data_IF_413815931331
#
_entry.id   IF_413815931331
#
_cell.length_a   1.000
_cell.length_b   1.000
_cell.length_c   1.000
_cell.angle_alpha   90.00
_cell.angle_beta   90.00
_cell.angle_gamma   90.00
#
_symmetry.space_group_name_H-M   'P 1'
#
loop_
_entity.id
_entity.type
_entity.pdbx_description
1 polymer ?
#
# COMPACT_ATOMS: atom_id res chain seq x y z
N UNK A 1 -14.72 11.45 27.12
CA UNK A 1 -15.85 10.74 26.72
C UNK A 1 -15.53 10.67 25.36
N UNK A 2 -15.09 10.73 24.46
CA UNK A 2 -14.38 10.56 23.58
C UNK A 2 -13.99 9.18 23.33
N UNK A 3 -13.13 8.57 24.28
CA UNK A 3 -11.96 7.67 24.67
C UNK A 3 -13.18 6.38 24.74
N UNK A 4 -14.51 6.58 25.63
CA UNK A 4 -15.35 5.53 25.99
C UNK A 4 -16.24 5.55 24.27
N UNK A 5 -16.80 5.91 23.81
CA UNK A 5 -17.04 6.23 22.20
C UNK A 5 -15.85 5.66 21.46
N UNK A 6 -15.06 5.44 21.63
CA UNK A 6 -13.43 4.56 20.45
C UNK A 6 -13.97 3.67 21.07
N UNK A 7 -13.53 3.31 22.30
CA UNK A 7 -14.04 2.09 22.90
C UNK A 7 -15.33 0.91 22.32
N UNK A 8 -16.23 1.18 22.41
CA UNK A 8 -17.57 0.93 22.72
C UNK A 8 -17.54 0.40 20.74
N UNK A 9 -17.06 1.44 19.69
CA UNK A 9 -17.05 1.42 18.19
C UNK A 9 -15.80 0.71 17.73
N UNK A 10 -15.06 0.18 18.74
CA UNK A 10 -13.73 -0.93 18.66
C UNK A 10 -14.51 -2.54 18.95
N UNK A 11 -15.18 -2.73 20.39
CA UNK A 11 -15.91 -3.94 20.66
C UNK A 11 -16.80 -4.20 19.71
N UNK A 12 -17.54 -2.93 19.14
CA UNK A 12 -18.81 -3.79 18.22
C UNK A 12 -18.15 -4.68 16.67
N UNK A 13 -17.19 -3.76 16.46
CA UNK A 13 -16.52 -3.82 15.25
C UNK A 13 -15.78 -5.23 15.65
N UNK A 14 -15.02 -5.67 16.57
CA UNK A 14 -14.84 -6.77 16.76
C UNK A 14 -15.16 -7.77 17.05
N UNK A 15 -16.91 -7.58 17.81
CA UNK A 15 -17.91 -8.46 17.85
C UNK A 15 -18.12 -9.02 16.19
N UNK A 16 -18.38 -7.85 15.84
CA UNK A 16 -19.07 -8.21 14.09
C UNK A 16 -18.27 -9.25 13.16
N UNK A 17 -16.46 -8.78 13.81
CA UNK A 17 -15.86 -9.75 12.66
C UNK A 17 -15.47 -11.08 13.68
N UNK A 18 -15.76 -11.33 14.92
CA UNK A 18 -15.85 -12.78 15.21
C UNK A 18 -17.14 -13.34 14.57
N UNK A 19 -18.11 -12.94 14.70
CA UNK A 19 -19.57 -13.07 14.33
C UNK A 19 -19.36 -13.83 12.60
N UNK A 20 -18.73 -12.68 11.93
CA UNK A 20 -18.47 -13.32 10.40
C UNK A 20 -17.92 -14.10 10.27
N UNK A 21 -16.96 -14.18 10.98
CA UNK A 21 -15.98 -15.83 10.68
C UNK A 21 -16.63 -17.07 11.38
N UNK A 22 -17.54 -16.77 11.98
CA UNK A 22 -18.40 -17.91 13.09
C UNK A 22 -19.26 -18.20 11.30
N UNK A 23 -19.62 -17.32 11.04
CA UNK A 23 -20.99 -17.35 9.88
C UNK A 23 -20.19 -17.95 8.69
N UNK A 24 -18.92 -17.33 8.14
CA UNK A 24 -17.90 -18.27 7.22
C UNK A 24 -17.53 -19.66 7.27
N UNK A 25 -17.36 -19.67 8.31
CA UNK A 25 -17.08 -21.26 8.26
C UNK A 25 -18.09 -21.97 8.15
N UNK A 26 -19.66 -21.60 8.81
CA UNK A 26 -20.59 -22.53 8.73
C UNK A 26 -21.06 -22.72 7.02
N UNK A 27 -21.35 -21.52 6.27
CA UNK A 27 -21.21 -21.27 5.25
C UNK A 27 -20.52 -21.83 4.26
N UNK A 28 -18.81 -22.63 4.80
CA UNK A 28 -18.05 -22.85 3.51
C UNK A 28 -18.30 -24.56 4.15
N UNK A 29 -18.22 -24.78 5.52
CA UNK A 29 -18.95 -26.11 5.78
C UNK A 29 -20.29 -26.86 4.83
N UNK A 30 -21.58 -26.42 4.53
CA UNK A 30 -22.37 -26.51 4.67
C UNK A 30 -22.31 -26.77 2.71
N UNK A 31 -21.18 -26.26 2.00
CA UNK A 31 -20.97 -26.20 0.82
C UNK A 31 -21.85 -25.14 -0.36
N UNK A 32 -22.68 -24.49 0.51
CA UNK A 32 -23.80 -23.34 -0.14
C UNK A 32 -23.47 -22.77 -1.38
N UNK A 33 -24.06 -23.15 -2.99
CA UNK A 33 -24.00 -22.03 -3.84
C UNK A 33 -23.74 -21.14 -3.84
N UNK A 34 -22.07 -20.57 -4.13
CA UNK A 34 -21.77 -19.05 -4.07
C UNK A 34 -20.88 -19.01 -2.70
N UNK A 35 -20.62 -19.78 -2.20
CA UNK A 35 -19.53 -19.97 -0.96
C UNK A 35 -18.32 -19.70 -0.84
N UNK A 36 -17.81 -19.75 -2.37
CA UNK A 36 -16.35 -18.99 -2.61
C UNK A 36 -16.12 -17.97 -3.11
N UNK A 37 -17.08 -17.04 -3.71
CA UNK A 37 -17.66 -15.86 -3.63
C UNK A 37 -17.91 -15.24 -2.30
N UNK A 38 -18.40 -15.36 -1.85
CA UNK A 38 -18.81 -14.69 -0.35
C UNK A 38 -17.96 -14.92 0.35
N UNK A 39 -16.72 -16.63 0.36
CA UNK A 39 -15.76 -16.07 1.47
C UNK A 39 -14.18 -15.35 0.75
N UNK A 40 -14.41 -14.85 -0.84
CA UNK A 40 -13.92 -13.85 -1.26
C UNK A 40 -14.09 -12.29 -0.46
N UNK A 41 -15.20 -12.35 -0.28
CA UNK A 41 -15.36 -10.72 -0.05
C UNK A 41 -14.86 -10.88 1.25
N UNK A 42 -14.96 -11.86 2.05
CA UNK A 42 -14.59 -12.17 3.78
C UNK A 42 -13.18 -12.10 3.66
N UNK A 43 -12.48 -12.55 2.89
CA UNK A 43 -11.03 -11.95 2.60
C UNK A 43 -10.93 -10.95 2.51
N UNK A 44 -11.37 -10.10 1.72
CA UNK A 44 -11.05 -8.54 1.21
C UNK A 44 -11.52 -7.58 2.56
N UNK A 45 -12.48 -7.96 3.17
CA UNK A 45 -13.39 -7.42 4.40
C UNK A 45 -11.99 -7.45 5.57
N UNK A 46 -11.69 -8.59 5.98
CA UNK A 46 -10.62 -8.93 7.01
C UNK A 46 -9.41 -8.81 6.71
N UNK A 47 -8.70 -8.69 5.70
CA UNK A 47 -7.37 -7.87 5.27
C UNK A 47 -7.66 -6.22 5.42
N UNK A 48 -8.91 -5.59 5.30
CA UNK A 48 -8.67 -3.89 5.40
C UNK A 48 -8.76 -4.33 7.33
N UNK A 49 -9.73 -5.14 7.99
CA UNK A 49 -9.81 -4.97 8.98
C UNK A 49 -8.53 -5.19 9.83
N UNK A 50 -7.83 -6.30 9.55
CA UNK A 50 -6.69 -6.79 10.57
C UNK A 50 -5.19 -5.61 9.70
N UNK A 51 -4.96 -5.18 9.02
CA UNK A 51 -4.47 -4.25 8.61
C UNK A 51 -4.46 -2.62 9.45
N UNK A 52 -5.95 -2.57 9.40
CA UNK A 52 -6.41 -1.10 10.43
C UNK A 52 -6.28 -1.76 12.29
N UNK A 53 -6.15 -2.57 12.46
CA UNK A 53 -5.82 -3.19 13.43
C UNK A 53 -3.99 -3.48 13.72
N UNK A 54 -3.64 -3.38 12.75
CA UNK A 54 -2.08 -3.48 12.75
C UNK A 54 -1.87 -4.97 12.67
N UNK A 55 -2.73 -5.81 12.63
CA UNK A 55 -2.42 -7.57 12.53
C UNK A 55 -2.15 -7.76 11.28
N UNK A 56 -0.73 -6.97 10.49
CA UNK A 56 -0.46 -7.13 9.13
C UNK A 56 -0.08 -8.46 8.62
N UNK A 57 -0.01 -9.35 9.67
CA UNK A 57 0.44 -10.67 9.18
C UNK A 57 -1.00 -11.75 9.12
N UNK A 58 -2.12 -11.18 9.63
CA UNK A 58 -3.44 -11.77 9.44
C UNK A 58 -3.90 -11.49 8.17
N UNK A 59 -3.69 -9.93 8.11
CA UNK A 59 -4.37 -9.57 6.92
C UNK A 59 -3.61 -10.34 5.94
N UNK A 60 -2.22 -10.36 5.77
CA UNK A 60 -1.57 -11.23 4.57
C UNK A 60 -1.84 -12.48 4.20
N UNK A 61 -2.49 -12.84 5.70
CA UNK A 61 -2.84 -14.37 5.38
C UNK A 61 -4.18 -14.66 4.68
N UNK A 62 -5.37 -13.61 5.07
CA UNK A 62 -6.40 -13.61 4.09
C UNK A 62 -6.26 -13.34 2.79
N UNK A 63 -5.28 -12.93 2.57
CA UNK A 63 -4.96 -11.98 1.48
C UNK A 63 -4.93 -13.72 0.50
N UNK A 64 -3.58 -14.31 0.98
CA UNK A 64 -3.36 -15.53 0.59
C UNK A 64 -4.61 -16.39 0.13
N UNK A 65 -5.15 -16.70 1.47
CA UNK A 65 -6.33 -17.18 1.14
C UNK A 65 -7.47 -16.95 0.32
N UNK A 66 -7.54 -15.97 0.17
CA UNK A 66 -8.66 -15.30 -0.73
C UNK A 66 -8.06 -15.52 -2.11
N UNK A 67 -6.55 -15.31 -2.44
CA UNK A 67 -5.97 -15.65 -3.92
C UNK A 67 -6.19 -17.14 -4.08
N UNK A 68 -5.98 -18.26 -3.35
CA UNK A 68 -6.07 -19.52 -3.39
C UNK A 68 -7.54 -19.78 -3.73
N UNK A 69 -8.64 -19.25 -3.24
CA UNK A 69 -10.27 -19.28 -3.70
C UNK A 69 -10.23 -19.26 -5.07
N UNK A 70 -9.95 -17.82 -5.59
CA UNK A 70 -9.79 -17.23 -6.27
C UNK A 70 -9.26 -18.31 -7.55
N UNK A 71 -8.11 -18.68 -7.68
CA UNK A 71 -8.10 -19.43 -8.03
C UNK A 71 -8.19 -21.05 -8.62
N UNK A 72 -9.19 -21.49 -7.56
CA UNK A 72 -10.05 -22.82 -7.29
C UNK A 72 -11.69 -22.33 -8.04
N UNK A 73 -11.81 -21.20 -8.16
CA UNK A 73 -13.22 -20.64 -8.46
C UNK A 73 -12.78 -20.30 -9.75
N UNK A 74 -11.97 -19.90 -10.43
CA UNK A 74 -11.54 -19.74 -12.20
C UNK A 74 -11.42 -20.92 -12.20
N UNK A 75 -11.22 -22.19 -12.11
CA UNK A 75 -10.60 -23.87 -12.22
C UNK A 75 -12.30 -24.06 -12.59
N UNK A 76 -13.53 -24.06 -11.87
CA UNK A 76 -14.48 -24.63 -11.74
C UNK A 76 -15.59 -23.87 -12.43
N UNK A 77 -15.08 -22.50 -13.60
CA UNK A 77 -15.84 -21.89 -14.43
C UNK A 77 -15.91 -22.79 -15.67
N UNK A 78 -17.31 -22.91 -16.50
CA UNK A 78 -17.40 -23.17 -17.40
C UNK A 78 -16.34 -22.52 -18.15
N UNK A 79 -15.61 -22.86 -19.53
CA UNK A 79 -15.03 -21.88 -20.53
C UNK A 79 -16.23 -21.43 -21.09
N UNK A 80 -16.32 -19.79 -21.16
CA UNK A 80 -17.14 -19.39 -22.21
C UNK A 80 -17.94 -18.10 -21.40
N UNK A 81 -18.28 -18.30 -20.12
CA UNK A 81 -19.11 -17.60 -19.04
C UNK A 81 -18.45 -15.97 -19.35
N UNK A 82 -18.40 -15.10 -20.19
CA UNK A 82 -18.56 -13.38 -20.33
C UNK A 82 -18.42 -13.04 -18.83
N UNK A 83 -17.51 -12.65 -18.11
CA UNK A 83 -18.05 -12.03 -16.61
C UNK A 83 -18.28 -10.62 -16.91
N UNK A 84 -19.46 -9.69 -16.54
CA UNK A 84 -20.08 -8.78 -17.18
C UNK A 84 -19.21 -7.62 -16.37
N UNK A 85 -18.69 -6.52 -17.13
CA UNK A 85 -17.70 -5.57 -16.73
C UNK A 85 -18.22 -5.08 -15.49
N UNK A 86 -17.56 -4.95 -15.04
CA UNK A 86 -18.17 -4.02 -13.24
C UNK A 86 -19.21 -4.83 -12.23
N UNK A 87 -19.27 -6.71 -12.76
CA UNK A 87 -19.90 -6.96 -11.71
C UNK A 87 -18.96 -7.49 -10.58
N UNK A 88 -19.55 -7.73 -9.43
CA UNK A 88 -18.67 -7.93 -7.91
C UNK A 88 -18.06 -8.76 -8.37
N UNK A 89 -17.89 -9.70 -9.12
CA UNK A 89 -17.13 -10.85 -9.44
C UNK A 89 -15.96 -9.85 -10.34
N UNK A 90 -15.94 -9.37 -11.47
CA UNK A 90 -14.95 -8.70 -12.33
C UNK A 90 -14.50 -8.11 -10.78
N UNK A 91 -14.90 -6.81 -9.95
CA UNK A 91 -14.10 -6.50 -9.01
C UNK A 91 -13.46 -7.49 -8.41
N UNK A 92 -14.22 -8.27 -7.88
CA UNK A 92 -13.02 -9.31 -7.01
C UNK A 92 -11.95 -9.49 -7.37
N UNK A 93 -11.84 -10.30 -8.28
CA UNK A 93 -11.00 -10.06 -9.58
C UNK A 93 -10.14 -9.65 -10.13
N UNK A 94 -10.38 -8.40 -10.10
CA UNK A 94 -9.38 -7.30 -10.57
C UNK A 94 -8.37 -6.46 -8.60
N UNK A 95 -9.61 -6.72 -7.60
CA UNK A 95 -8.81 -6.36 -6.53
C UNK A 95 -8.02 -8.03 -6.54
N UNK A 96 -8.16 -9.29 -6.04
CA UNK A 96 -7.29 -10.31 -6.22
C UNK A 96 -6.12 -10.43 -7.32
N UNK A 97 -6.71 -9.88 -8.49
CA UNK A 97 -5.08 -9.85 -9.58
C UNK A 97 -4.47 -9.05 -9.28
N UNK A 98 -4.67 -7.63 -9.20
CA UNK A 98 -3.94 -6.54 -8.55
C UNK A 98 -2.77 -6.90 -6.55
N UNK A 99 -3.65 -7.80 -5.77
CA UNK A 99 -3.57 -8.18 -4.96
C UNK A 99 -2.26 -9.55 -4.65
N UNK A 100 -2.70 -10.39 -5.87
CA UNK A 100 -2.20 -11.28 -5.97
C UNK A 100 -1.24 -11.70 -6.73
N UNK A 101 -0.78 -11.15 -7.43
CA UNK A 101 0.61 -10.60 -9.00
C UNK A 101 1.29 -10.25 -7.27
N UNK A 102 0.99 -10.08 -6.23
CA UNK A 102 2.09 -9.50 -5.18
C UNK A 102 2.16 -10.93 -4.29
N UNK A 103 1.42 -11.76 -4.30
CA UNK A 103 1.73 -12.85 -3.33
C UNK A 103 1.57 -14.45 -4.16
N UNK A 104 1.24 -14.24 -5.09
CA UNK A 104 1.93 -15.52 -5.56
C UNK A 104 3.07 -15.97 -5.97
N UNK A 105 4.26 -14.24 -6.52
CA UNK A 105 5.41 -14.57 -6.30
C UNK A 105 5.94 -14.72 -4.83
N UNK A 106 5.37 -14.75 -4.07
CA UNK A 106 5.60 -14.88 -2.71
C UNK A 106 5.77 -16.30 -2.33
N UNK A 107 4.56 -17.30 -2.47
CA UNK A 107 4.56 -18.18 -2.32
C UNK A 107 4.81 -19.18 -3.17
N UNK A 108 5.19 -18.99 -4.38
CA UNK A 108 6.12 -20.18 -5.51
C UNK A 108 7.56 -19.89 -4.87
N UNK A 109 8.13 -18.58 -4.43
CA UNK A 109 9.54 -18.73 -3.79
C UNK A 109 9.84 -18.93 -2.36
N UNK A 110 8.30 -19.65 -1.85
CA UNK A 110 8.87 -20.37 -0.35
C UNK A 110 10.16 -21.64 -0.42
N UNK A 111 9.47 -22.36 -1.75
CA UNK A 111 10.16 -23.68 -1.77
C UNK A 111 11.35 -23.37 -2.38
N UNK A 112 11.60 -22.68 -3.72
CA UNK A 112 12.53 -22.43 -4.63
C UNK A 112 14.12 -21.68 -4.79
N UNK A 113 13.58 -20.54 -3.92
CA UNK A 113 15.25 -19.56 -4.44
C UNK A 113 15.16 -18.84 -2.91
N UNK A 114 15.91 -19.54 -2.06
CA UNK A 114 16.94 -18.48 -0.68
C UNK A 114 18.66 -18.32 -1.79
N UNK A 115 18.75 -19.19 -3.11
CA UNK A 115 19.67 -19.11 -3.76
C UNK A 115 19.49 -17.74 -4.49
N UNK A 116 20.12 -15.97 -4.02
CA UNK A 116 20.69 -15.62 -5.15
C UNK A 116 20.27 -15.07 -6.55
N UNK A 117 19.20 -15.29 -6.34
CA UNK A 117 18.73 -14.50 -7.74
C UNK A 117 19.19 -13.08 -8.18
N UNK A 118 19.53 -13.40 -9.14
CA UNK A 118 20.94 -11.59 -9.00
C UNK A 118 20.27 -10.35 -9.09
N UNK A 119 20.97 -10.18 -8.17
CA UNK A 119 20.61 -9.02 -7.09
C UNK A 119 20.37 -7.61 -8.39
N UNK A 120 20.83 -7.72 -9.41
CA UNK A 120 21.37 -7.14 -10.65
C UNK A 120 19.80 -7.14 -11.23
N UNK A 121 19.06 -7.62 -11.72
CA UNK A 121 17.86 -8.09 -12.78
C UNK A 121 16.54 -6.85 -11.87
N UNK A 122 16.69 -6.77 -10.75
CA UNK A 122 15.99 -6.19 -9.64
C UNK A 122 15.96 -4.37 -9.71
N UNK A 123 17.55 -4.30 -9.90
CA UNK A 123 17.84 -3.11 -10.23
C UNK A 123 18.64 -2.55 -11.44
N UNK A 124 17.79 -3.40 -12.83
CA UNK A 124 18.69 -3.20 -14.07
C UNK A 124 17.70 -2.80 -14.81
N UNK A 125 17.33 -1.25 -14.62
CA UNK A 125 16.21 -0.69 -16.09
C UNK A 125 16.97 0.87 -16.11
N UNK A 126 16.62 1.35 -17.27
CA UNK A 126 16.61 2.14 -18.22
C UNK A 126 15.68 3.24 -18.45
N UNK A 127 14.80 2.88 -18.01
CA UNK A 127 13.03 3.19 -18.24
C UNK A 127 12.01 3.41 -17.18
N UNK A 128 11.00 4.17 -17.51
CA UNK A 128 9.93 4.48 -16.58
C UNK A 128 9.41 2.62 -16.32
N UNK A 129 9.12 2.05 -17.39
CA UNK A 129 8.31 1.02 -17.69
C UNK A 129 9.12 -0.13 -16.68
N UNK A 130 10.06 -0.03 -16.55
CA UNK A 130 10.53 -1.62 -15.88
C UNK A 130 11.51 -0.66 -14.69
N UNK A 131 11.64 0.71 -14.72
CA UNK A 131 11.67 1.24 -12.98
C UNK A 131 10.83 0.86 -12.57
N UNK A 132 9.11 0.79 -12.83
CA UNK A 132 8.13 0.80 -12.12
C UNK A 132 7.74 -0.73 -11.75
N UNK A 133 8.07 -1.40 -12.74
CA UNK A 133 8.31 -3.23 -12.40
C UNK A 133 9.39 -3.64 -10.98
N UNK A 134 10.21 -3.03 -11.28
CA UNK A 134 11.26 -2.85 -10.29
C UNK A 134 11.01 -3.05 -9.11
N UNK A 135 10.47 -1.45 -8.71
CA UNK A 135 9.89 -0.93 -7.50
C UNK A 135 8.15 -1.60 -6.83
N UNK A 136 7.73 -2.67 -7.48
CA UNK A 136 6.46 -3.12 -7.38
C UNK A 136 6.83 -4.11 -7.01
N UNK A 137 8.11 -4.85 -7.45
CA UNK A 137 8.60 -6.29 -6.81
C UNK A 137 9.25 -6.24 -5.19
N UNK A 138 10.62 -4.77 -5.26
CA UNK A 138 11.14 -4.31 -4.37
C UNK A 138 9.92 -4.42 -3.51
N UNK A 139 8.96 -3.54 -3.29
CA UNK A 139 7.61 -3.41 -2.42
C UNK A 139 6.87 -4.44 -2.14
N UNK A 140 6.88 -5.52 -2.97
CA UNK A 140 6.43 -7.06 -2.38
C UNK A 140 7.40 -7.52 -1.78
N UNK A 141 8.58 -8.05 -2.22
CA UNK A 141 9.44 -8.21 -0.97
C UNK A 141 10.00 -7.60 0.61
N UNK A 142 9.34 -6.46 0.80
CA UNK A 142 9.70 -5.52 1.40
C UNK A 142 8.20 -6.21 2.64
N UNK A 143 7.17 -6.59 1.89
CA UNK A 143 6.08 -6.52 2.80
C UNK A 143 6.42 -7.95 3.23
N UNK A 144 7.12 -8.82 2.27
CA UNK A 144 7.41 -10.53 3.33
C UNK A 144 8.43 -10.03 4.18
N UNK A 145 9.05 -9.14 4.50
CA UNK A 145 9.88 -9.05 5.27
C UNK A 145 9.02 -8.32 7.54
N UNK A 146 8.11 -7.69 6.51
CA UNK A 146 7.50 -7.60 7.67
C UNK A 146 6.13 -8.48 8.13
N UNK A 147 5.60 -9.29 7.54
CA UNK A 147 5.51 -10.69 7.92
C UNK A 147 6.29 -11.41 8.91
N UNK A 148 7.11 -11.97 8.63
CA UNK A 148 8.48 -12.77 9.12
C UNK A 148 8.65 -11.97 10.06
N UNK A 149 8.93 -10.62 10.94
CA UNK A 149 9.02 -9.78 11.29
C UNK A 149 7.62 -9.31 12.89
N UNK A 150 6.33 -9.58 12.06
CA UNK A 150 5.87 -9.29 12.85
C UNK A 150 5.01 -10.68 13.76
N UNK A 151 5.64 -12.29 13.10
CA UNK A 151 4.66 -13.29 13.35
C UNK A 151 5.17 -13.87 14.49
N UNK A 152 6.41 -12.97 14.81
CA UNK A 152 7.40 -13.67 16.11
C UNK A 152 7.52 -12.37 17.35
N UNK A 153 7.01 -13.08 18.17
CA UNK A 153 7.04 -12.56 19.56
C UNK A 153 8.37 -12.25 19.51
N UNK A 154 9.08 -11.66 19.98
CA UNK A 154 10.58 -10.83 20.66
C UNK A 154 11.21 -11.64 21.50
N UNK A 155 10.57 -12.35 22.15
CA UNK A 155 11.30 -13.50 23.54
C UNK A 155 11.16 -15.00 22.87
N UNK A 156 10.44 -15.21 21.71
CA UNK A 156 10.82 -16.59 21.10
C UNK A 156 11.49 -16.85 20.20
N UNK A 157 11.95 -15.82 19.75
CA UNK A 157 12.92 -15.77 17.98
C UNK A 157 14.45 -16.02 18.84
N UNK A 158 14.96 -16.80 18.04
CA UNK A 158 16.12 -17.70 17.79
C UNK A 158 17.72 -16.46 17.24
N UNK A 159 18.37 -16.55 17.90
CA UNK A 159 19.98 -15.66 18.04
C UNK A 159 20.08 -15.67 16.16
N UNK A 160 19.41 -16.59 15.55
CA UNK A 160 20.08 -17.23 13.93
C UNK A 160 19.05 -16.58 13.13
N UNK A 161 17.48 -16.88 13.75
CA UNK A 161 16.54 -16.18 13.03
C UNK A 161 16.70 -15.09 12.99
N UNK A 162 17.14 -14.13 14.25
CA UNK A 162 17.00 -12.37 13.93
C UNK A 162 18.28 -12.02 13.15
N UNK A 163 19.52 -12.85 12.79
CA UNK A 163 20.53 -12.76 11.90
C UNK A 163 19.66 -12.74 10.26
N UNK A 164 18.97 -14.02 10.44
CA UNK A 164 18.30 -13.66 8.96
C UNK A 164 17.06 -12.75 8.93
N UNK A 165 16.77 -11.88 10.09
CA UNK A 165 16.26 -11.22 9.43
C UNK A 165 16.96 -9.67 9.16
N UNK A 166 18.08 -9.81 9.90
CA UNK A 166 18.74 -8.46 10.21
C UNK A 166 19.55 -8.73 8.20
N UNK A 167 20.03 -9.71 7.65
CA UNK A 167 20.46 -9.93 6.30
C UNK A 167 19.29 -9.57 5.59
N UNK A 168 17.91 -9.90 5.98
CA UNK A 168 17.54 -9.64 4.62
C UNK A 168 17.02 -8.64 4.54
N UNK A 169 16.90 -7.32 5.98
CA UNK A 169 16.37 -5.77 5.79
C UNK A 169 17.73 -5.37 5.41
N UNK A 170 19.05 -5.92 5.36
CA UNK A 170 20.33 -5.16 4.87
C UNK A 170 20.31 -5.32 3.43
N UNK A 171 19.98 -6.44 2.61
CA UNK A 171 19.70 -6.47 1.25
C UNK A 171 18.59 -5.85 1.02
N UNK A 172 17.75 -5.68 1.26
CA UNK A 172 16.28 -5.01 0.80
C UNK A 172 16.62 -3.65 0.74
N UNK A 173 17.43 -3.00 2.11
CA UNK A 173 17.85 -1.64 2.40
C UNK A 173 18.88 -1.21 0.86
N UNK A 174 19.48 -2.25 0.61
CA UNK A 174 20.62 -1.88 -0.41
C UNK A 174 20.06 -1.88 -1.75
N UNK A 175 18.68 -3.04 -2.29
CA UNK A 175 18.09 -2.99 -3.29
C UNK A 175 17.24 -1.43 -3.79
N UNK A 176 17.00 -0.81 -2.56
CA UNK A 176 16.25 0.54 -2.15
C UNK A 176 16.81 1.31 -2.78
N UNK A 177 18.15 1.20 -1.95
CA UNK A 177 19.43 2.68 -2.30
C UNK A 177 19.97 2.44 -4.02
N UNK A 178 19.88 1.37 -4.58
CA UNK A 178 20.22 1.15 -5.72
C UNK A 178 19.42 1.51 -6.63
N UNK A 179 18.07 1.07 -6.51
CA UNK A 179 16.76 1.15 -7.37
C UNK A 179 16.64 3.44 -7.36
N UNK A 180 16.27 4.20 -6.09
CA UNK A 180 16.79 5.72 -6.10
C UNK A 180 17.95 5.78 -7.17
N UNK A 181 18.52 5.47 -6.66
CA UNK A 181 20.05 5.88 -7.49
C UNK A 181 19.81 5.91 -8.95
N UNK A 182 19.45 4.91 -9.55
CA UNK A 182 18.95 4.62 -10.74
C UNK A 182 17.79 5.09 -11.40
N UNK A 183 16.66 4.79 -10.38
CA UNK A 183 15.91 5.94 -11.03
C UNK A 183 15.88 7.57 -10.94
N UNK A 184 16.84 8.17 -10.06
CA UNK A 184 17.05 9.53 -10.39
C UNK A 184 17.59 9.57 -11.70
N UNK A 185 18.79 8.56 -11.93
CA UNK A 185 19.35 8.67 -13.61
C UNK A 185 18.38 8.60 -14.87
N UNK A 186 17.42 7.99 -14.62
CA UNK A 186 16.15 7.99 -15.43
C UNK A 186 15.54 9.21 -15.49
N UNK A 187 15.24 9.77 -14.18
CA UNK A 187 14.28 10.87 -14.02
C UNK A 187 15.72 12.40 -14.90
N UNK A 188 17.13 12.51 -14.45
CA UNK A 188 17.61 13.03 -15.32
C UNK A 188 17.41 13.20 -16.87
N UNK A 189 17.71 11.86 -17.27
CA UNK A 189 17.67 12.10 -19.07
C UNK A 189 16.07 11.86 -19.43
N UNK A 190 15.39 11.85 -18.75
CA UNK A 190 13.94 12.28 -19.34
C UNK A 190 13.69 13.65 -19.43
N UNK A 191 14.22 14.15 -18.18
CA UNK A 191 14.61 15.68 -17.96
C UNK A 191 15.04 16.83 -19.39
N UNK A 192 16.38 16.08 -19.42
CA UNK A 192 16.98 16.24 -20.79
C UNK A 192 16.38 16.03 -22.41
N UNK A 193 15.03 14.91 -22.32
CA UNK A 193 14.53 14.56 -23.46
C UNK A 193 13.32 16.08 -23.77
N UNK A 194 12.64 15.97 -22.73
CA UNK A 194 11.21 16.65 -22.46
C UNK A 194 10.96 17.67 -22.64
N UNK A 195 10.91 18.60 -23.56
CA UNK A 195 10.67 19.69 -23.58
C UNK A 195 9.16 20.12 -23.63
N UNK A 196 8.06 19.05 -23.75
CA UNK A 196 6.91 19.03 -23.74
C UNK A 196 6.19 18.88 -21.98
N UNK A 197 6.65 19.69 -21.37
CA UNK A 197 5.89 19.81 -19.76
C UNK A 197 4.26 19.82 -20.15
N UNK A 198 4.10 18.21 -19.86
CA UNK A 198 2.62 18.40 -19.42
C UNK A 198 1.74 16.51 -19.53
N UNK A 199 2.81 15.79 -19.49
CA UNK A 199 2.18 14.22 -19.26
C UNK A 199 1.56 14.15 -17.87
N UNK A 200 0.33 14.34 -17.75
CA UNK A 200 -0.70 14.19 -16.26
C UNK A 200 0.26 12.68 -16.31
N UNK A 201 -0.21 11.67 -17.16
CA UNK A 201 0.10 10.32 -16.63
C UNK A 201 1.57 9.99 -16.50
N UNK A 202 2.74 10.62 -16.63
CA UNK A 202 3.81 10.15 -16.84
C UNK A 202 4.05 11.08 -15.14
N UNK A 203 3.77 12.18 -14.84
CA UNK A 203 4.00 12.95 -13.23
C UNK A 203 3.26 11.86 -12.39
N UNK A 204 2.16 11.05 -12.51
CA UNK A 204 1.50 10.14 -11.69
C UNK A 204 1.66 8.86 -11.75
N UNK A 205 2.58 8.24 -12.87
CA UNK A 205 3.44 6.84 -12.99
C UNK A 205 4.68 7.49 -11.99
N UNK A 206 5.10 8.51 -12.17
CA UNK A 206 6.40 9.00 -11.11
C UNK A 206 5.87 8.59 -10.12
N UNK A 207 5.02 9.53 -9.40
CA UNK A 207 4.59 9.63 -7.92
C UNK A 207 4.33 8.27 -7.54
N UNK A 208 3.67 7.36 -8.00
CA UNK A 208 2.63 6.01 -8.02
C UNK A 208 4.52 5.08 -7.57
N UNK A 209 5.55 4.83 -8.00
CA UNK A 209 6.39 4.53 -7.78
C UNK A 209 7.47 5.10 -6.73
N UNK A 210 7.35 6.42 -6.51
CA UNK A 210 7.97 7.03 -4.96
C UNK A 210 6.96 6.93 -4.25
N UNK A 211 5.71 6.77 -3.74
CA UNK A 211 4.75 6.06 -3.16
C UNK A 211 5.24 4.70 -2.86
N UNK A 212 5.56 3.59 -3.96
CA UNK A 212 5.77 2.47 -3.39
C UNK A 212 7.32 2.28 -2.68
N UNK A 213 8.36 3.00 -2.96
CA UNK A 213 9.43 3.43 -2.88
C UNK A 213 9.41 3.84 -1.06
N UNK A 214 8.98 4.63 -0.56
CA UNK A 214 8.98 4.97 0.50
C UNK A 214 7.73 4.30 1.49
N UNK A 215 6.91 3.45 0.69
CA UNK A 215 5.44 2.76 1.88
C UNK A 215 6.68 1.51 2.04
N UNK A 216 7.86 1.24 0.88
CA UNK A 216 9.42 -0.16 1.06
C UNK A 216 10.06 0.59 2.67
N UNK A 217 10.18 2.19 2.92
CA UNK A 217 10.56 2.39 3.64
C UNK A 217 10.05 1.72 4.94
N UNK A 218 8.99 2.58 5.10
CA UNK A 218 8.01 2.35 6.26
C UNK A 218 7.58 1.04 6.82
N UNK A 219 7.71 -0.25 5.95
CA UNK A 219 7.82 -1.52 6.20
C UNK A 219 8.92 -1.89 6.65
N UNK A 220 10.53 -1.46 6.16
CA UNK A 220 11.36 -1.80 6.54
C UNK A 220 11.59 -1.28 8.26
N UNK A 221 11.12 0.14 8.30
CA UNK A 221 11.17 0.13 9.97
C UNK A 221 10.04 -0.47 11.07
N UNK A 222 9.09 -0.67 10.21
CA UNK A 222 7.75 -1.51 10.94
C UNK A 222 8.11 -2.58 11.93
N UNK A 223 9.17 -3.47 10.53
CA UNK A 223 8.98 -4.92 10.46
C UNK A 223 10.94 -5.11 10.82
N UNK A 224 11.52 -4.06 10.97
CA UNK A 224 12.97 -4.25 11.81
C UNK A 224 13.14 -4.95 12.80
N UNK A 225 14.33 -5.40 12.69
CA UNK A 225 14.96 -5.83 14.65
C UNK A 225 16.60 -5.60 14.60
N UNK A 226 16.96 -5.26 15.72
CA UNK A 226 16.01 -4.07 16.61
C UNK A 226 15.66 -3.02 16.00
N UNK A 227 14.37 -2.25 16.28
CA UNK A 227 13.25 -1.24 15.99
C UNK A 227 14.40 0.07 15.99
N UNK A 228 14.66 0.41 14.56
CA UNK A 228 15.17 1.50 14.43
C UNK A 228 14.66 3.00 14.73
N UNK A 229 15.42 4.13 14.96
CA UNK A 229 14.78 4.89 15.03
C UNK A 229 13.61 5.70 13.92
N UNK A 230 12.58 6.09 13.95
CA UNK A 230 11.84 6.37 12.88
C UNK A 230 12.91 7.71 11.81
N UNK A 231 12.05 6.94 10.49
CA UNK A 231 12.80 8.31 9.81
C UNK A 231 11.83 9.23 8.96
N UNK A 232 11.63 9.87 9.85
CA UNK A 232 10.58 10.99 9.78
C UNK A 232 10.19 11.58 8.49
N UNK A 233 11.51 12.13 8.19
CA UNK A 233 11.76 12.76 6.85
C UNK A 233 11.30 12.09 5.89
N UNK A 234 11.46 10.53 5.83
CA UNK A 234 10.67 9.74 4.59
C UNK A 234 9.41 9.57 4.63
N UNK A 235 8.62 9.78 6.07
CA UNK A 235 7.41 10.14 6.49
C UNK A 235 6.67 10.85 5.63
N UNK A 236 7.75 12.04 5.92
CA UNK A 236 6.73 13.72 5.65
C UNK A 236 6.69 13.21 4.14
N UNK A 237 7.69 12.88 3.50
CA UNK A 237 7.97 12.54 1.79
C UNK A 237 6.82 11.86 1.70
N UNK A 238 6.25 10.72 2.09
CA UNK A 238 4.85 9.69 1.77
C UNK A 238 3.84 10.66 1.84
N UNK A 239 3.83 11.23 3.07
CA UNK A 239 2.25 11.58 3.16
C UNK A 239 2.31 13.08 2.26
N UNK A 240 3.18 13.64 2.10
CA UNK A 240 3.13 14.86 0.97
C UNK A 240 2.72 14.22 -0.49
N UNK A 241 3.61 13.54 -0.87
CA UNK A 241 3.16 12.92 -2.06
C UNK A 241 1.85 12.57 -2.07
N UNK A 242 1.40 11.51 -1.31
CA UNK A 242 -0.42 11.12 -1.00
C UNK A 242 -0.98 12.35 -1.43
N UNK A 243 -0.57 13.79 -0.72
CA UNK A 243 -1.98 15.36 -0.61
C UNK A 243 -1.69 15.83 -1.76
N UNK A 244 -0.38 15.76 -2.45
CA UNK A 244 -0.19 15.88 -4.03
C UNK A 244 -1.30 15.73 -4.97
N UNK A 245 -0.95 13.80 -5.07
CA UNK A 245 -2.19 13.63 -5.97
C UNK A 245 -3.50 13.20 -5.06
N UNK A 246 -4.02 13.53 -4.55
CA UNK A 246 -5.13 13.97 -3.53
C UNK A 246 -5.52 15.45 -3.93
N UNK A 247 -4.73 16.17 -4.28
CA UNK A 247 -4.81 17.68 -4.84
C UNK A 247 -5.03 17.86 -6.18
N UNK A 248 -4.50 16.54 -7.18
CA UNK A 248 -4.52 16.74 -8.19
C UNK A 248 -5.83 15.95 -8.83
N UNK A 249 -6.64 14.98 -8.14
CA UNK A 249 -7.52 14.31 -7.71
C UNK A 249 -9.10 15.34 -8.36
N UNK A 250 -9.30 16.48 -7.75
CA UNK A 250 -10.13 17.35 -8.01
C UNK A 250 -10.77 17.57 -8.95
N UNK A 251 -10.29 17.17 -10.00
CA UNK A 251 -11.38 17.89 -11.24
C UNK A 251 -12.12 16.69 -11.54
N UNK A 252 -12.09 15.61 -11.79
CA UNK A 252 -13.47 14.45 -12.00
C UNK A 252 -13.24 13.54 -11.45
N UNK A 253 -14.01 12.77 -11.61
CA UNK A 253 -14.49 11.39 -10.78
C UNK A 253 -13.46 10.34 -10.99
N UNK A 254 -13.24 10.46 -12.10
CA UNK A 254 -12.27 8.91 -12.60
C UNK A 254 -11.34 9.85 -12.51
N UNK A 255 -10.77 10.51 -11.95
CA UNK A 255 -9.48 10.94 -11.89
C UNK A 255 -9.57 10.57 -9.87
N UNK A 256 -10.89 10.88 -9.54
CA UNK A 256 -10.63 10.67 -7.77
C UNK A 256 -10.58 9.11 -7.91
N UNK A 257 -11.50 8.48 -8.35
CA UNK A 257 -11.18 6.61 -7.97
C UNK A 257 -10.12 6.22 -8.93
N UNK A 258 -9.57 6.64 -9.87
CA UNK A 258 -8.01 6.18 -10.03
C UNK A 258 -7.03 7.04 -8.84
N UNK A 259 -6.88 7.81 -8.61
CA UNK A 259 -6.04 8.33 -7.40
C UNK A 259 -6.72 7.49 -6.13
N UNK A 260 -7.76 6.92 -6.15
CA UNK A 260 -8.00 6.41 -4.79
C UNK A 260 -7.32 5.02 -4.55
N UNK A 261 -7.59 4.43 -5.61
CA UNK A 261 -7.24 3.13 -6.17
C UNK A 261 -5.71 3.12 -6.19
N UNK A 262 -4.91 3.75 -6.55
CA UNK A 262 -3.50 4.06 -6.32
C UNK A 262 -2.94 4.11 -4.63
N UNK A 263 -4.11 4.98 -3.93
CA UNK A 263 -3.68 4.90 -2.42
C UNK A 263 -4.40 3.97 -1.77
N UNK A 264 -5.51 3.19 -2.24
CA UNK A 264 -5.95 2.19 -1.45
C UNK A 264 -5.10 0.89 -1.94
N UNK A 265 -3.93 1.21 -2.97
CA UNK A 265 -3.33 -0.18 -3.33
C UNK A 265 -2.67 -0.95 -1.69
N UNK A 266 -2.69 -2.02 -1.42
CA UNK A 266 -2.07 -2.95 -0.48
C UNK A 266 -0.65 -2.73 -0.38
N UNK A 267 0.25 -1.75 -1.04
CA UNK A 267 1.58 -1.11 -0.94
C UNK A 267 1.51 0.20 -0.16
N UNK A 268 0.97 0.79 -0.61
CA UNK A 268 0.43 2.28 0.09
C UNK A 268 -0.43 2.40 1.47
N UNK A 269 -1.82 1.85 1.17
CA UNK A 269 -2.55 1.93 2.13
C UNK A 269 -1.93 1.55 3.53
N UNK A 270 -1.51 0.48 3.95
CA UNK A 270 -1.17 -0.04 5.05
C UNK A 270 0.27 0.89 5.70
N UNK A 271 0.81 1.50 4.64
CA UNK A 271 2.26 2.29 5.17
C UNK A 271 1.34 3.18 5.92
N UNK A 272 0.64 3.89 5.35
CA UNK A 272 0.01 5.08 5.79
C UNK A 272 -0.94 4.85 7.12
N UNK A 273 -1.36 3.39 7.47
CA UNK A 273 -2.08 3.00 8.45
C UNK A 273 -1.20 2.83 9.40
N UNK A 274 0.32 2.41 9.44
CA UNK A 274 0.71 2.07 10.06
C UNK A 274 2.09 3.79 10.94
N UNK A 275 1.79 4.45 9.93
CA UNK A 275 2.12 6.30 10.08
C UNK A 275 1.11 6.46 11.05
N UNK A 276 -0.21 6.59 10.83
CA UNK A 276 -1.20 6.78 11.52
C UNK A 276 -1.34 6.00 13.11
N UNK A 277 -0.81 4.96 13.04
CA UNK A 277 -1.05 4.38 14.11
C UNK A 277 0.59 4.46 15.06
N UNK A 278 1.59 4.48 14.95
CA UNK A 278 2.59 4.51 15.52
C UNK A 278 3.61 5.29 15.27
N UNK A 279 3.71 6.04 14.41
CA UNK A 279 4.83 7.47 14.28
C UNK A 279 4.57 8.35 15.14
N UNK A 280 5.77 8.59 15.79
CA UNK A 280 6.71 9.32 17.08
C UNK A 280 5.79 10.92 16.48
N UNK A 281 5.52 11.37 15.84
CA UNK A 281 5.24 12.44 15.09
C UNK A 281 4.07 12.99 14.76
N UNK A 282 3.13 13.67 16.16
CA UNK A 282 1.81 13.63 15.97
C UNK A 282 1.10 14.38 14.90
N UNK A 283 1.72 15.25 14.52
CA UNK A 283 1.48 16.20 12.98
C UNK A 283 1.30 15.05 11.79
N UNK A 284 2.39 14.52 11.90
CA UNK A 284 2.61 13.82 10.68
C UNK A 284 0.99 12.10 10.86
N UNK A 285 1.26 12.05 11.93
CA UNK A 285 -0.40 10.91 12.14
C UNK A 285 -1.36 11.65 12.09
N UNK A 286 -1.71 13.08 12.47
CA UNK A 286 -2.77 13.43 11.94
C UNK A 286 -3.16 13.43 10.41
N UNK A 287 -1.93 13.62 9.47
CA UNK A 287 -2.30 13.83 8.27
C UNK A 287 -2.23 12.70 7.72
N UNK A 288 -1.59 11.56 8.05
CA UNK A 288 -2.07 10.59 7.39
C UNK A 288 -3.71 9.85 7.87
N UNK A 289 -3.85 9.77 8.62
CA UNK A 289 -5.42 9.87 9.27
C UNK A 289 -6.33 10.40 8.17
N UNK A 290 -6.15 12.04 8.08
CA UNK A 290 -7.07 12.82 6.70
C UNK A 290 -6.54 12.11 5.51
N UNK A 291 -5.38 11.78 4.93
CA UNK A 291 -5.45 10.79 3.67
C UNK A 291 -6.00 9.70 3.71
N UNK A 292 -6.12 8.55 4.70
CA UNK A 292 -7.22 7.69 5.10
C UNK A 292 -8.64 7.58 4.80
N UNK A 293 -9.15 8.85 5.54
CA UNK A 293 -10.27 9.41 5.36
C UNK A 293 -10.67 9.83 4.12
N UNK A 294 -9.97 10.45 3.44
CA UNK A 294 -10.15 10.83 2.24
C UNK A 294 -10.13 9.50 0.85
N UNK A 295 -9.15 9.00 1.13
CA UNK A 295 -9.57 7.36 0.49
C UNK A 295 -10.42 6.79 0.44
N UNK A 296 -11.47 7.11 1.55
CA UNK A 296 -12.98 6.12 1.29
C UNK A 296 -13.76 6.57 0.14
N UNK A 297 -14.22 5.27 -0.33
CA UNK A 297 -15.27 5.44 -1.33
C UNK A 297 -16.29 6.15 -1.28
N UNK A 298 -16.13 7.34 -2.06
CA UNK A 298 -17.59 8.60 -2.26
C UNK A 298 -18.79 7.33 -2.71
N UNK A 299 -19.90 6.69 -1.77
CA UNK A 299 -21.04 6.26 -2.50
C UNK A 299 -21.84 7.46 -3.07
N UNK A 300 -22.16 7.44 -4.51
CA UNK A 300 -22.84 8.07 -5.11
C UNK A 300 -24.24 8.46 -4.30
N UNK A 301 -24.79 8.96 -3.37
CA UNK A 301 -26.08 9.07 -3.34
C UNK A 301 -26.45 9.89 -4.64
N UNK A 302 -27.48 9.22 -5.17
CA UNK A 302 -28.43 9.59 -6.21
C UNK A 302 -28.95 10.87 -5.56
N UNK A 303 -28.65 11.69 -6.49
CA UNK A 303 -28.77 13.93 -6.01
C UNK A 303 -30.01 13.54 -5.44
N UNK A 304 -30.37 13.45 -4.02
CA UNK A 304 -31.73 14.49 -3.43
C UNK A 304 -31.01 16.18 -3.45
N UNK A 305 -31.19 16.73 -4.15
CA UNK A 305 -30.48 18.40 -3.89
C UNK A 305 -31.16 18.84 -2.60
N UNK A 306 -29.84 18.92 -1.68
CA UNK A 306 -30.13 19.88 -0.63
C UNK A 306 -28.57 20.88 -0.47
N UNK A 307 -28.57 22.30 -1.25
CA UNK A 307 -27.53 23.34 -0.77
C UNK A 307 -27.21 23.50 0.62
N UNK A 308 -26.08 22.24 0.83
CA UNK A 308 -25.17 22.80 2.15
C UNK A 308 -24.18 23.67 1.71
N UNK A 309 -23.83 24.79 1.94
CA UNK A 309 -22.34 25.94 1.86
C UNK A 309 -21.64 25.66 2.73
N UNK A 310 -20.13 24.84 2.27
CA UNK A 310 -19.27 24.53 2.53
C UNK A 310 -18.37 26.01 3.05
N UNK A 311 -17.76 26.12 4.09
CA UNK A 311 -16.84 27.24 4.66
C UNK A 311 -15.29 27.04 3.75
N UNK A 312 -14.95 28.38 3.25
CA UNK A 312 -13.64 28.10 2.56
C UNK A 312 -12.70 28.49 3.73
N UNK A 313 -11.56 27.11 3.71
CA UNK A 313 -10.99 26.92 4.68
C UNK A 313 -9.41 27.54 3.58
N UNK A 314 -8.80 28.74 3.64
CA UNK A 314 -8.01 29.26 2.99
C UNK A 314 -6.53 28.36 3.66
N UNK A 315 -5.77 27.91 2.56
CA UNK A 315 -4.75 26.92 2.92
C UNK A 315 -3.41 28.23 2.95
N UNK A 316 -3.30 28.56 4.57
CA UNK A 316 -2.15 29.36 4.58
C UNK A 316 -0.74 28.73 4.09
N UNK A 317 -0.08 29.46 3.24
CA UNK A 317 1.25 28.48 2.73
C UNK A 317 2.09 28.71 4.11
N UNK A 318 2.95 27.98 4.80
CA UNK A 318 3.41 27.71 6.28
C UNK A 318 5.10 27.23 5.32
N UNK A 319 6.17 27.94 5.26
CA UNK A 319 7.32 27.59 5.40
C UNK A 319 7.67 26.53 6.09
N UNK A 320 8.69 25.42 4.92
CA UNK A 320 9.30 24.59 5.84
C UNK A 320 10.52 24.95 6.21
N UNK A 321 11.12 24.66 7.30
CA UNK A 321 12.39 24.72 7.76
C UNK A 321 13.84 24.07 7.00
N UNK A 322 14.68 25.03 6.69
CA UNK A 322 15.68 24.22 5.97
C UNK A 322 16.52 23.56 7.34
N UNK A 323 16.84 22.33 7.74
CA UNK A 323 18.03 22.25 8.00
C UNK A 323 18.69 20.52 7.00
N UNK A 324 20.00 21.01 6.45
CA UNK A 324 21.22 20.17 6.42
C UNK A 324 20.95 18.69 5.85
N UNK A 325 21.37 18.89 4.85
CA UNK A 325 22.25 17.76 3.92
C UNK A 325 23.00 16.54 4.82
N UNK A 326 22.06 14.69 4.46
CA UNK A 326 22.95 13.80 3.53
C UNK A 326 22.54 13.64 2.56
N UNK A 327 23.48 13.53 1.10
CA UNK A 327 23.32 13.24 0.38
C UNK A 327 22.05 14.51 -0.96
N UNK A 328 22.43 15.49 -1.02
CA UNK A 328 21.38 16.34 -1.77
C UNK A 328 21.57 15.52 -2.88
N UNK A 329 20.97 14.67 -3.13
CA UNK A 329 20.81 14.29 -5.19
C UNK A 329 18.92 15.45 -5.36
N UNK A 330 18.75 15.22 -6.30
CA UNK A 330 17.61 15.77 -7.11
C UNK A 330 16.15 15.76 -6.83
N UNK A 331 16.53 14.38 -5.40
CA UNK A 331 15.21 14.47 -5.08
C UNK A 331 14.32 15.34 -4.20
N UNK A 332 15.05 16.07 -3.95
CA UNK A 332 14.68 17.55 -3.36
C UNK A 332 13.54 18.55 -4.34
N UNK A 333 14.47 18.65 -5.20
CA UNK A 333 13.93 19.44 -5.85
C UNK A 333 12.77 18.67 -7.19
N UNK A 334 12.22 17.50 -7.33
CA UNK A 334 11.16 16.85 -7.43
C UNK A 334 10.36 17.03 -6.85
N UNK A 335 10.70 16.25 -5.62
CA UNK A 335 9.35 16.84 -4.61
C UNK A 335 8.97 18.51 -4.79
N UNK A 336 9.96 19.41 -4.82
CA UNK A 336 9.33 21.15 -5.18
C UNK A 336 8.88 20.85 -6.64
N UNK A 337 9.38 20.58 -7.12
CA UNK A 337 8.53 20.62 -9.12
C UNK A 337 7.42 19.39 -9.27
N UNK A 338 6.96 19.01 -8.33
CA UNK A 338 5.49 18.40 -8.17
C UNK A 338 4.52 19.15 -7.03
N UNK A 339 5.58 20.30 -6.10
CA UNK A 339 4.38 21.17 -5.45
C UNK A 339 4.48 22.59 -6.63
N UNK A 340 5.02 22.93 -7.88
CA UNK A 340 4.98 23.93 -8.10
C UNK A 340 3.85 24.01 -9.14
N UNK A 341 2.52 25.21 -8.32
CA UNK A 341 1.69 25.24 -9.25
C UNK A 341 1.72 27.10 -9.28
#
# INVERSE_FOLDING_TARGET
MEDSICKARKNYALYHYAKSVSELARILSERQNGAEEIAMINCVVYIVVDFLWGNVATSIAHLHSGSEILKQYRKKKPKGRVVQEDSLEANLMRVYDTMGHQVSDVAVKEESDLDGGSNSELTDFDNFVDARKSIEKIATDGLRLVRQGSLEDADTTTLERRAEIQKMESVHKGRLEVWRARFEGVLTKSELDHSNKDDKQTKEDISTMLLLYLSSIVWLWDGGYPKQAQPLKMFGQLIHVSELLLAESRDSVEDRNRIRMILFDTRVWPSLAILAAKCEDSDLRKRAVAILAKTRPVHNQTTGSTTSTSPTSTVSSLNVPDIVEESAGNWGTWVEMTSAK
#
